data_IF_288129656103
#
_entry.id   IF_288129656103
#
_cell.length_a   1.000
_cell.length_b   1.000
_cell.length_c   1.000
_cell.angle_alpha   90.00
_cell.angle_beta   90.00
_cell.angle_gamma   90.00
#
_symmetry.space_group_name_H-M   'P 1'
#
loop_
_entity.id
_entity.type
_entity.pdbx_description
1 polymer ?
#
# COMPACT_ATOMS: atom_id res chain seq x y z
N UNK A 1 38.50 -49.70 -11.18
CA UNK A 1 37.97 -48.22 -11.06
C UNK A 1 36.73 -47.94 -11.16
N UNK A 2 35.25 -48.69 -11.03
CA UNK A 2 34.65 -48.35 -10.36
C UNK A 2 33.98 -47.13 -10.69
N UNK A 3 32.47 -46.91 -11.05
CA UNK A 3 31.10 -45.87 -10.92
C UNK A 3 31.50 -44.99 -9.86
N UNK A 4 31.09 -43.39 -10.45
CA UNK A 4 29.08 -43.61 -10.46
C UNK A 4 28.23 -42.58 -10.69
N UNK A 5 27.16 -42.87 -11.48
CA UNK A 5 25.91 -41.49 -11.26
C UNK A 5 26.07 -40.20 -11.47
N UNK A 6 25.12 -40.03 -12.63
CA UNK A 6 23.79 -40.03 -12.46
C UNK A 6 23.48 -38.95 -10.75
N UNK A 7 22.72 -37.81 -11.27
CA UNK A 7 22.37 -36.67 -10.34
C UNK A 7 22.49 -35.63 -10.77
N UNK A 8 21.36 -34.87 -11.06
CA UNK A 8 20.24 -34.41 -11.16
C UNK A 8 19.68 -33.00 -11.63
N UNK A 9 18.37 -33.00 -12.05
CA UNK A 9 17.29 -32.05 -12.06
C UNK A 9 17.82 -30.79 -11.83
N UNK A 10 17.42 -30.29 -12.93
CA UNK A 10 15.59 -29.35 -13.33
C UNK A 10 15.66 -28.47 -12.24
N UNK A 11 14.97 -27.08 -12.08
CA UNK A 11 14.46 -25.96 -11.41
C UNK A 11 15.39 -24.52 -11.86
N UNK A 12 14.60 -23.65 -11.93
CA UNK A 12 13.95 -23.27 -11.81
C UNK A 12 13.88 -21.86 -12.76
N UNK A 13 12.53 -21.64 -13.56
CA UNK A 13 11.71 -20.79 -14.44
C UNK A 13 11.97 -19.36 -13.06
N UNK A 14 12.80 -18.50 -13.68
CA UNK A 14 12.27 -17.23 -13.21
C UNK A 14 11.74 -16.19 -14.51
N UNK A 15 10.30 -16.63 -14.69
CA UNK A 15 9.49 -15.83 -15.54
C UNK A 15 9.26 -14.35 -14.67
N UNK A 16 10.05 -13.14 -15.13
CA UNK A 16 9.58 -12.20 -14.44
C UNK A 16 8.55 -11.70 -14.59
N UNK A 17 7.26 -11.62 -13.32
CA UNK A 17 6.09 -11.21 -13.61
C UNK A 17 6.27 -9.95 -13.68
N UNK A 18 6.18 -9.65 -15.16
CA UNK A 18 5.63 -7.97 -15.63
C UNK A 18 4.13 -8.08 -14.90
N UNK A 19 3.86 -6.97 -13.89
CA UNK A 19 3.17 -6.87 -12.95
C UNK A 19 2.44 -5.86 -14.23
N UNK A 20 1.29 -5.92 -14.43
CA UNK A 20 0.63 -4.75 -15.57
C UNK A 20 0.67 -3.79 -14.32
N UNK A 21 1.27 -2.47 -15.39
CA UNK A 21 0.62 -1.39 -14.73
C UNK A 21 -0.90 -0.76 -14.97
N UNK A 22 -1.68 -1.32 -14.04
CA UNK A 22 -3.02 -0.99 -14.72
C UNK A 22 -2.56 0.50 -14.46
N UNK A 23 -2.85 0.87 -15.95
CA UNK A 23 -3.16 2.28 -16.65
C UNK A 23 -4.58 2.58 -16.11
N UNK A 24 -4.86 3.12 -14.83
CA UNK A 24 -6.41 3.83 -14.75
C UNK A 24 -6.02 4.68 -15.51
N UNK A 25 -6.69 5.39 -16.63
CA UNK A 25 -7.18 7.11 -16.68
C UNK A 25 -8.32 7.10 -16.00
N UNK A 26 -8.74 7.45 -14.44
CA UNK A 26 -9.35 8.32 -14.32
C UNK A 26 -9.05 9.64 -13.22
N UNK A 27 -8.96 11.01 -13.73
CA UNK A 27 -8.78 11.93 -12.92
C UNK A 27 -7.81 12.10 -12.13
N UNK A 28 -6.72 12.63 -11.68
CA UNK A 28 -5.24 12.77 -11.48
C UNK A 28 -5.94 13.25 -9.40
N UNK A 29 -6.86 12.25 -9.04
CA UNK A 29 -7.20 12.31 -7.64
C UNK A 29 -6.72 11.08 -6.84
N UNK A 30 -6.79 11.10 -5.73
CA UNK A 30 -5.53 9.90 -5.29
C UNK A 30 -6.95 9.00 -4.62
N UNK A 31 -6.86 7.82 -5.04
CA UNK A 31 -8.17 6.71 -4.21
C UNK A 31 -7.63 6.60 -2.63
N UNK A 32 -9.15 6.05 -2.32
CA UNK A 32 -9.00 5.73 -0.98
C UNK A 32 -8.16 4.79 -0.53
N UNK A 33 -7.73 3.71 -0.96
CA UNK A 33 -6.42 2.96 -1.15
C UNK A 33 -5.13 4.02 -0.73
N UNK A 34 -5.41 4.41 -1.28
CA UNK A 34 -3.62 5.39 -1.29
C UNK A 34 -3.93 6.57 -0.54
N UNK A 35 -4.76 7.09 -0.42
CA UNK A 35 -5.28 8.18 1.23
C UNK A 35 -4.85 7.41 2.31
N UNK A 36 -5.17 6.00 2.13
CA UNK A 36 -4.62 5.28 3.35
C UNK A 36 -3.05 4.92 3.66
N UNK A 37 -2.50 4.50 2.62
CA UNK A 37 -1.26 4.33 2.34
C UNK A 37 -0.35 5.86 2.72
N UNK A 38 -1.10 6.67 2.60
CA UNK A 38 0.36 7.56 2.70
C UNK A 38 -0.05 8.37 3.95
N UNK A 39 -1.25 8.23 4.65
CA UNK A 39 -1.59 8.10 5.81
C UNK A 39 -0.83 7.78 6.71
N UNK A 40 -0.88 6.01 6.83
CA UNK A 40 0.01 5.12 7.94
C UNK A 40 1.53 5.11 7.13
N UNK A 41 1.65 6.06 6.11
CA UNK A 41 3.26 6.08 6.23
C UNK A 41 3.46 6.89 7.16
N UNK A 42 3.29 8.59 7.37
CA UNK A 42 2.99 9.43 7.70
C UNK A 42 3.31 9.10 9.34
N UNK A 43 2.13 7.80 9.50
CA UNK A 43 1.52 8.34 10.68
C UNK A 43 1.09 6.50 10.98
N UNK A 44 2.10 5.52 11.70
CA UNK A 44 2.14 3.99 12.14
C UNK A 44 1.09 4.11 12.66
N UNK A 45 0.00 3.10 12.23
CA UNK A 45 -1.03 2.00 13.00
C UNK A 45 -1.77 1.31 12.12
N UNK A 46 -3.08 1.16 12.85
CA UNK A 46 -3.98 0.29 12.11
C UNK A 46 -5.17 1.32 12.01
N UNK A 47 -5.47 1.23 10.67
CA UNK A 47 -6.65 2.01 9.97
C UNK A 47 -7.83 1.28 10.36
N UNK A 48 -8.83 2.05 11.37
CA UNK A 48 -10.06 1.65 11.84
C UNK A 48 -11.48 2.13 10.49
N UNK A 49 -11.30 3.75 10.03
CA UNK A 49 -12.12 4.10 9.43
C UNK A 49 -11.48 5.00 8.26
N UNK A 50 -12.07 4.85 7.02
CA UNK A 50 -12.02 5.88 6.31
C UNK A 50 -13.32 6.72 5.67
N UNK A 51 -13.08 8.01 5.61
CA UNK A 51 -14.45 8.85 5.07
C UNK A 51 -13.49 9.91 4.40
N UNK A 52 -14.83 10.45 2.84
CA UNK A 52 -14.59 11.59 2.41
C UNK A 52 -15.15 12.64 2.92
N UNK A 53 -14.66 13.47 3.32
CA UNK A 53 -15.14 15.01 3.29
C UNK A 53 -14.14 16.16 3.11
N UNK A 54 -15.40 16.71 1.60
CA UNK A 54 -14.58 17.67 0.92
C UNK A 54 -13.68 17.23 0.10
N UNK A 55 -12.61 17.74 0.12
CA UNK A 55 -11.63 17.54 -0.48
C UNK A 55 -10.63 16.78 0.35
N UNK A 56 -10.76 16.06 1.77
CA UNK A 56 -10.05 15.52 1.92
C UNK A 56 -10.72 14.08 2.31
N UNK A 57 -9.76 13.20 2.47
CA UNK A 57 -10.09 11.84 3.08
C UNK A 57 -9.89 11.65 4.38
N UNK A 58 -10.53 11.43 5.57
CA UNK A 58 -9.92 11.44 6.93
C UNK A 58 -10.02 9.91 7.66
N UNK A 59 -8.82 9.79 7.30
CA UNK A 59 -8.12 8.43 7.57
C UNK A 59 -8.40 8.01 9.17
N UNK A 60 -9.29 7.97 9.83
CA UNK A 60 -8.69 7.76 11.56
C UNK A 60 -8.02 6.10 11.78
N UNK A 61 -7.06 6.23 12.39
CA UNK A 61 -5.84 5.52 12.70
C UNK A 61 -5.67 4.95 14.47
N UNK A 62 -5.72 4.05 14.78
CA UNK A 62 -5.31 3.23 16.01
C UNK A 62 -3.93 2.84 15.88
N UNK A 63 -3.15 4.26 17.14
CA UNK A 63 -1.80 4.26 17.41
C UNK A 63 -1.58 2.62 18.33
N UNK A 64 -0.29 2.44 18.48
CA UNK A 64 0.48 1.46 18.94
C UNK A 64 0.02 1.67 20.60
N UNK A 65 0.18 3.10 21.25
CA UNK A 65 -0.03 3.47 22.44
C UNK A 65 -1.97 3.64 22.88
N UNK A 66 -2.49 3.02 21.88
CA UNK A 66 -3.86 3.01 22.18
C UNK A 66 -4.53 4.08 21.62
N UNK A 67 -3.77 5.22 21.57
CA UNK A 67 -5.04 7.17 20.74
C UNK A 67 -4.97 6.60 19.37
N UNK A 68 -6.45 7.34 19.31
CA UNK A 68 -6.70 7.66 17.71
C UNK A 68 -6.56 8.57 17.65
N UNK A 69 -5.86 8.75 15.88
CA UNK A 69 -6.07 10.15 15.72
C UNK A 69 -6.88 10.05 13.95
N UNK A 70 -7.36 11.48 13.76
CA UNK A 70 -7.66 11.31 12.70
C UNK A 70 -6.74 12.66 11.80
N UNK A 71 -6.19 11.66 10.25
CA UNK A 71 -5.55 11.94 9.46
C UNK A 71 -6.18 12.17 8.45
N UNK A 72 -6.44 13.75 8.20
CA UNK A 72 -6.34 14.10 6.91
C UNK A 72 -5.79 14.37 5.47
N UNK A 73 -5.86 13.56 4.23
CA UNK A 73 -5.46 13.35 3.44
C UNK A 73 -6.25 14.06 1.79
N UNK A 74 -5.58 15.44 1.65
CA UNK A 74 -5.88 15.96 0.36
C UNK A 74 -6.04 14.98 -0.58
N UNK A 75 -7.25 15.01 -1.42
CA UNK A 75 -7.66 13.97 -2.86
C UNK A 75 -7.03 14.35 -4.20
N UNK A 76 -6.16 15.63 -4.24
CA UNK A 76 -5.88 15.74 -5.40
C UNK A 76 -4.16 15.76 -5.22
N UNK A 77 -3.95 16.82 -4.35
CA UNK A 77 -2.62 17.37 -3.80
C UNK A 77 -1.48 15.57 -3.39
N UNK A 78 -2.64 14.79 -2.67
CA UNK A 78 -1.99 13.94 -1.39
C UNK A 78 -1.39 14.51 -0.28
N UNK A 79 -1.47 15.49 0.31
CA UNK A 79 -0.62 16.15 1.19
C UNK A 79 -1.44 15.97 2.23
N UNK A 80 -0.80 15.26 3.41
CA UNK A 80 -1.40 14.68 4.65
C UNK A 80 -1.28 15.49 5.68
N UNK A 81 -2.57 15.67 6.90
CA UNK A 81 -2.58 16.68 7.97
C UNK A 81 -2.91 16.15 8.93
N UNK A 82 -2.55 15.81 9.98
CA UNK A 82 -3.06 15.48 11.44
C UNK A 82 -3.79 16.71 12.00
N UNK A 83 -5.27 16.26 12.14
CA UNK A 83 -5.83 16.73 13.05
C UNK A 83 -5.48 16.74 14.44
#
# INVERSE_FOLDING_TARGET
MQLPNCLAVMFLVCVMAVSPVQAKDTQDTISKKEAVQLATTKQPGKTLKISLEGDFYVVRILQSDGRIIDVKVHKVTGEVKKD
#
